data_IF_477096271219
#
_entry.id   IF_477096271219
#
_cell.length_a   1.000
_cell.length_b   1.000
_cell.length_c   1.000
_cell.angle_alpha   90.00
_cell.angle_beta   90.00
_cell.angle_gamma   90.00
#
_symmetry.space_group_name_H-M   'P 1'
#
loop_
_entity.id
_entity.type
_entity.pdbx_description
1 polymer ?
#
# COMPACT_ATOMS: atom_id res chain seq x y z
N UNK A 1 -0.77 9.92 -9.34
CA UNK A 1 -0.41 9.03 -7.92
C UNK A 1 -0.92 9.86 -6.69
N UNK A 2 -1.18 8.71 -5.39
CA UNK A 2 -1.96 9.04 -4.35
C UNK A 2 -0.93 8.33 -3.44
N UNK A 3 -1.11 9.70 -2.32
CA UNK A 3 -0.44 9.61 -0.89
C UNK A 3 -0.91 8.95 0.17
N UNK A 4 -1.02 8.19 0.93
CA UNK A 4 -1.30 7.29 2.09
C UNK A 4 -1.05 7.31 3.06
N UNK A 5 -1.81 8.00 4.10
CA UNK A 5 -0.78 8.43 5.26
C UNK A 5 -1.31 6.96 6.35
N UNK A 6 -0.17 6.36 7.33
CA UNK A 6 -0.43 5.54 7.56
C UNK A 6 0.39 5.57 9.16
N UNK A 7 0.10 4.76 9.98
CA UNK A 7 0.67 4.92 11.07
C UNK A 7 1.40 3.98 11.39
N UNK A 8 2.68 4.15 12.45
CA UNK A 8 3.57 3.28 12.94
C UNK A 8 3.10 1.29 13.04
N UNK A 9 2.18 1.13 13.94
CA UNK A 9 1.09 -0.09 13.93
C UNK A 9 1.09 -1.27 11.85
N UNK A 10 0.57 0.08 11.31
CA UNK A 10 0.73 -0.05 10.25
C UNK A 10 1.85 -0.29 9.07
N UNK A 11 2.92 0.22 9.77
CA UNK A 11 4.57 0.02 8.89
C UNK A 11 5.31 -0.76 9.64
N UNK A 12 4.93 -1.31 11.19
CA UNK A 12 5.12 -2.03 11.69
C UNK A 12 5.02 -4.06 10.82
N UNK A 13 3.87 -3.73 10.27
CA UNK A 13 3.39 -4.84 9.55
C UNK A 13 2.95 -5.72 10.62
N UNK A 14 2.17 -5.40 11.97
CA UNK A 14 1.26 -6.21 12.89
C UNK A 14 0.42 -6.53 12.35
N UNK A 15 0.62 -7.96 12.75
CA UNK A 15 -0.52 -9.18 11.60
C UNK A 15 0.02 -10.32 10.97
N UNK A 16 1.37 -9.70 10.28
CA UNK A 16 1.97 -10.96 9.53
C UNK A 16 2.16 -11.02 7.89
N UNK A 17 2.79 -11.10 7.32
CA UNK A 17 2.58 -11.15 5.95
C UNK A 17 1.72 -11.12 5.01
N UNK A 18 0.72 -12.14 5.26
CA UNK A 18 -0.82 -11.92 4.19
C UNK A 18 -1.38 -10.83 4.93
N UNK A 19 -1.44 -10.72 6.21
CA UNK A 19 -2.19 -9.76 6.47
C UNK A 19 -2.56 -8.29 6.02
N UNK A 20 -0.87 -7.84 5.94
CA UNK A 20 -0.63 -6.59 5.47
C UNK A 20 -0.69 -6.48 3.76
N UNK A 21 -0.39 -7.77 3.36
CA UNK A 21 -0.16 -7.77 1.90
C UNK A 21 -2.13 -7.64 1.33
N UNK A 22 -2.92 -8.06 2.26
CA UNK A 22 -4.49 -7.84 2.01
C UNK A 22 -4.84 -6.59 2.28
N UNK A 23 -4.44 -5.88 3.36
CA UNK A 23 -4.38 -4.59 3.64
C UNK A 23 -4.25 -3.47 2.62
N UNK A 24 -2.73 -4.05 2.29
CA UNK A 24 -1.94 -3.06 1.33
C UNK A 24 -2.81 -3.22 -0.27
N UNK A 25 -3.07 -4.08 -0.51
CA UNK A 25 -3.98 -4.29 -1.46
C UNK A 25 -4.96 -3.79 -1.76
N UNK A 26 -6.12 -4.46 -0.71
CA UNK A 26 -7.28 -3.30 -0.78
C UNK A 26 -6.54 -1.86 -1.21
N UNK A 27 -6.01 -1.24 0.07
CA UNK A 27 -6.00 0.04 -0.23
C UNK A 27 -5.70 0.59 -1.52
N UNK A 28 -4.59 -0.17 -1.92
CA UNK A 28 -3.96 -0.22 -3.33
C UNK A 28 -5.05 -0.20 -4.73
N UNK A 29 -6.13 -1.07 -4.28
CA UNK A 29 -7.09 -1.39 -5.29
C UNK A 29 -8.35 -0.16 -5.14
N UNK A 30 -8.43 -0.19 -4.19
CA UNK A 30 -9.49 0.90 -3.82
C UNK A 30 -9.01 2.06 -4.45
N UNK A 31 -7.79 3.04 -4.60
CA UNK A 31 -7.43 4.07 -4.61
C UNK A 31 -6.79 4.33 -6.45
N UNK A 32 -6.92 2.44 -6.62
CA UNK A 32 -6.57 2.66 -8.18
C UNK A 32 -7.79 2.55 -9.00
N UNK A 33 -8.90 2.30 -8.28
CA UNK A 33 -10.08 2.06 -8.82
C UNK A 33 -10.62 3.87 -9.68
N UNK A 34 -9.98 4.63 -9.24
CA UNK A 34 -10.10 5.94 -9.64
C UNK A 34 -9.12 6.13 -10.59
N UNK A 35 -9.69 6.76 -11.93
CA UNK A 35 -8.98 7.11 -13.24
C UNK A 35 -7.52 7.64 -13.23
N UNK A 36 -7.81 8.61 -12.11
CA UNK A 36 -6.02 9.48 -12.33
C UNK A 36 -5.13 9.04 -11.42
N UNK A 37 -5.88 7.83 -10.59
CA UNK A 37 -4.52 7.32 -9.39
C UNK A 37 -3.96 5.95 -10.40
N UNK A 38 -2.52 5.96 -10.59
CA UNK A 38 -1.57 4.89 -11.23
C UNK A 38 -1.66 4.01 -10.09
N UNK A 39 -1.27 4.61 -9.36
CA UNK A 39 -0.50 4.09 -7.51
C UNK A 39 -0.35 4.67 -6.86
N UNK A 40 -0.07 3.99 -5.44
CA UNK A 40 -0.01 4.46 -4.14
C UNK A 40 1.10 4.36 -3.44
N UNK A 41 1.86 5.99 -3.27
CA UNK A 41 2.40 6.03 -2.15
C UNK A 41 2.17 5.91 -0.66
N UNK A 42 3.10 4.96 0.37
CA UNK A 42 2.65 4.69 1.44
C UNK A 42 3.39 5.68 2.30
N UNK A 43 2.93 7.40 3.16
CA UNK A 43 3.73 8.28 4.10
C UNK A 43 3.17 7.85 5.31
N UNK A 44 4.56 8.22 6.13
CA UNK A 44 4.07 8.08 7.73
C UNK A 44 4.89 9.51 8.55
N UNK A 45 4.32 10.16 9.08
CA UNK A 45 4.28 11.33 9.93
C UNK A 45 5.06 12.35 8.91
N UNK A 46 4.47 12.42 7.47
CA UNK A 46 4.75 12.97 6.43
C UNK A 46 5.72 12.63 5.51
N UNK A 47 6.61 11.47 6.06
CA UNK A 47 7.53 11.09 5.47
C UNK A 47 7.51 9.69 4.61
N UNK A 48 8.21 9.42 3.56
CA UNK A 48 8.12 8.37 2.80
C UNK A 48 8.46 7.35 3.35
N UNK A 49 7.66 5.76 3.52
CA UNK A 49 8.15 4.79 4.19
C UNK A 49 8.52 3.77 3.46
N UNK A 50 9.56 3.46 3.29
CA UNK A 50 10.53 2.43 2.28
C UNK A 50 9.95 0.67 2.43
N UNK A 51 9.30 0.39 3.75
CA UNK A 51 8.92 -0.59 3.93
C UNK A 51 7.62 -0.58 4.69
N UNK A 52 6.97 -1.34 4.58
CA UNK A 52 5.80 -1.69 5.38
C UNK A 52 5.71 -3.59 5.33
N UNK A 53 6.07 -3.61 7.08
CA UNK A 53 6.24 -5.30 7.41
C UNK A 53 7.69 -5.67 6.47
N UNK A 54 7.30 -6.58 5.66
CA UNK A 54 8.24 -7.14 4.46
C UNK A 54 8.49 -6.96 3.20
N UNK A 55 7.07 -5.76 3.11
CA UNK A 55 7.23 -5.59 1.70
C UNK A 55 8.18 -3.85 1.33
N UNK A 56 8.52 -4.16 0.01
CA UNK A 56 9.13 -3.04 -0.33
C UNK A 56 8.19 -1.70 -0.83
N UNK A 57 8.15 -0.44 -0.35
CA UNK A 57 7.29 0.76 -0.60
C UNK A 57 7.90 1.72 -1.20
N UNK A 58 9.12 2.19 -1.24
CA UNK A 58 10.02 2.65 -1.94
C UNK A 58 9.32 3.85 -2.44
N UNK A 59 8.99 2.52 -3.60
CA UNK A 59 7.99 3.27 -5.03
C UNK A 59 6.50 3.04 -4.89
N UNK A 60 5.68 4.00 -5.60
CA UNK A 60 4.17 3.86 -5.22
C UNK A 60 3.91 2.17 -5.49
N UNK A 61 3.34 1.74 -5.20
CA UNK A 61 3.09 0.35 -5.32
C UNK A 61 1.60 0.40 -6.40
N UNK A 62 1.28 -0.28 -7.31
CA UNK A 62 0.76 -0.31 -8.90
C UNK A 62 -0.16 -1.19 -8.26
N UNK A 63 -1.98 -1.30 -8.78
CA UNK A 63 -2.63 -1.96 -8.80
C UNK A 63 -2.25 -3.08 -9.30
N UNK A 64 -2.65 -4.25 -8.19
CA UNK A 64 -2.18 -5.91 -8.26
C UNK A 64 -2.96 -6.64 -8.87
N UNK A 65 -3.31 -6.10 -10.47
CA UNK A 65 -4.15 -6.88 -11.44
C UNK A 65 -4.37 -7.86 -11.86
N UNK A 66 -3.33 -9.06 -11.27
CA UNK A 66 -2.93 -10.64 -11.00
C UNK A 66 -3.58 -11.16 -10.14
N UNK A 67 -3.54 -10.73 -8.97
CA UNK A 67 -4.05 -11.26 -8.12
C UNK A 67 -5.24 -11.35 -7.67
N UNK A 68 -6.46 -10.49 -7.91
CA UNK A 68 -7.76 -10.84 -8.08
C UNK A 68 -8.41 -11.47 -9.13
N UNK A 69 -8.51 -12.12 -9.90
CA UNK A 69 -9.54 -12.30 -11.16
C UNK A 69 -11.35 -11.95 -10.36
N UNK A 70 -11.69 -11.57 -11.49
CA UNK A 70 -13.16 -11.53 -11.39
C UNK A 70 -13.72 -12.68 -11.75
#
# INVERSE_FOLDING_TARGET
>A
IASVEVNDAFVKGNGGDLTVKLQMAAIVNTLTSFDNINGVLFVSNGKKVPTVGSFDTKDPVKRMTNLIKK
#
